data_IF_846100586661
#
_entry.id   IF_846100586661
#
_cell.length_a   1.000
_cell.length_b   1.000
_cell.length_c   1.000
_cell.angle_alpha   90.00
_cell.angle_beta   90.00
_cell.angle_gamma   90.00
#
_symmetry.space_group_name_H-M   'P 1'
#
loop_
_entity.id
_entity.type
_entity.pdbx_description
1 polymer ?
#
# COMPACT_ATOMS: atom_id res chain seq x y z
N UNK A 1 -15.13 13.00 -20.59
CA UNK A 1 -15.39 11.49 -21.03
C UNK A 1 -14.40 10.50 -21.68
N UNK A 2 -13.96 10.76 -22.71
CA UNK A 2 -13.22 9.78 -23.02
C UNK A 2 -11.93 9.34 -22.51
N UNK A 3 -10.96 10.28 -21.67
CA UNK A 3 -10.45 9.69 -20.91
C UNK A 3 -10.76 9.23 -19.66
N UNK A 4 -11.77 9.77 -19.08
CA UNK A 4 -12.42 8.97 -17.88
C UNK A 4 -12.65 7.35 -18.24
N UNK A 5 -13.49 7.21 -19.67
CA UNK A 5 -13.60 5.90 -20.71
C UNK A 5 -12.21 5.13 -20.56
N UNK A 6 -11.44 6.14 -20.78
CA UNK A 6 -9.71 4.98 -21.02
C UNK A 6 -9.68 4.76 -20.21
N UNK A 7 -9.15 5.52 -19.41
CA UNK A 7 -8.53 4.99 -17.66
C UNK A 7 -9.17 3.68 -17.03
N UNK A 8 -11.19 3.66 -16.70
CA UNK A 8 -11.69 2.92 -16.77
C UNK A 8 -11.25 1.34 -17.29
N UNK A 9 -11.20 1.51 -18.64
CA UNK A 9 -11.30 0.06 -19.27
C UNK A 9 -9.59 -0.46 -19.18
N UNK A 10 -8.35 0.67 -18.53
CA UNK A 10 -7.27 -0.27 -18.32
C UNK A 10 -7.34 -0.50 -16.90
N UNK A 11 -7.95 -0.64 -16.04
CA UNK A 11 -8.40 -0.76 -14.46
C UNK A 11 -8.84 -2.10 -14.04
N UNK A 12 -8.38 -2.32 -13.67
CA UNK A 12 -8.60 -3.63 -12.68
C UNK A 12 -10.23 -4.02 -12.29
N UNK A 13 -10.39 -5.72 -13.13
CA UNK A 13 -11.61 -5.95 -13.61
C UNK A 13 -12.27 -6.69 -12.36
N UNK A 14 -13.76 -6.31 -12.42
CA UNK A 14 -14.11 -7.01 -11.38
C UNK A 14 -14.32 -8.28 -11.12
N UNK A 15 -13.75 -9.21 -12.24
CA UNK A 15 -13.76 -10.49 -12.70
C UNK A 15 -12.03 -10.94 -11.74
N UNK A 16 -11.39 -10.03 -11.92
CA UNK A 16 -9.60 -10.05 -11.53
C UNK A 16 -9.77 -10.17 -9.73
N UNK A 17 -10.46 -8.95 -9.43
CA UNK A 17 -10.70 -8.71 -8.26
C UNK A 17 -11.25 -9.78 -7.61
N UNK A 18 -12.72 -10.75 -8.06
CA UNK A 18 -13.26 -11.63 -7.54
C UNK A 18 -12.43 -12.41 -7.38
N UNK A 19 -11.17 -13.18 -8.39
CA UNK A 19 -10.16 -13.90 -8.10
C UNK A 19 -9.56 -13.40 -6.84
N UNK A 20 -8.81 -12.44 -6.56
CA UNK A 20 -8.43 -12.03 -5.51
C UNK A 20 -8.93 -11.85 -3.82
N UNK A 21 -9.98 -12.45 -4.02
CA UNK A 21 -11.31 -12.52 -3.18
C UNK A 21 -11.09 -13.91 -2.99
N UNK A 22 -11.14 -14.88 -4.09
CA UNK A 22 -11.66 -16.22 -3.83
C UNK A 22 -9.67 -16.69 -3.04
N UNK A 23 -8.78 -16.13 -3.55
CA UNK A 23 -7.64 -16.25 -3.26
C UNK A 23 -7.25 -16.17 -1.61
N UNK A 24 -7.53 -15.19 -0.95
CA UNK A 24 -8.00 -14.50 0.07
C UNK A 24 -8.50 -15.78 0.95
N UNK A 25 -9.97 -16.14 0.73
CA UNK A 25 -10.70 -16.90 1.65
C UNK A 25 -10.28 -18.50 1.38
N UNK A 26 -9.49 -18.63 0.14
CA UNK A 26 -8.53 -20.38 -0.05
C UNK A 26 -7.60 -19.93 0.91
N UNK A 27 -6.78 -18.83 1.23
CA UNK A 27 -5.39 -18.74 2.11
C UNK A 27 -6.21 -18.98 3.46
N UNK A 28 -7.09 -18.29 3.97
CA UNK A 28 -7.76 -18.49 5.24
C UNK A 28 -8.22 -19.83 5.22
N UNK A 29 -9.23 -20.63 4.26
CA UNK A 29 -9.27 -21.71 5.07
C UNK A 29 -7.78 -22.40 4.84
N UNK A 30 -7.18 -22.24 4.09
CA UNK A 30 -5.52 -23.26 4.28
C UNK A 30 -5.40 -22.81 5.74
N UNK A 31 -5.58 -21.60 6.32
CA UNK A 31 -4.62 -21.43 7.79
C UNK A 31 -5.43 -22.28 8.71
N UNK A 32 -6.94 -23.09 8.57
CA UNK A 32 -7.73 -23.30 9.42
C UNK A 32 -6.74 -24.09 10.96
N UNK A 33 -6.79 -24.24 11.79
CA UNK A 33 -6.17 -25.12 12.75
C UNK A 33 -4.51 -24.62 13.00
N UNK A 34 -4.38 -23.42 12.17
CA UNK A 34 -2.62 -22.63 12.28
C UNK A 34 -3.31 -21.83 13.49
N UNK A 35 -2.22 -22.29 14.78
CA UNK A 35 -2.27 -21.40 16.12
C UNK A 35 -0.39 -20.48 16.11
N UNK A 36 -0.25 -19.35 16.36
CA UNK A 36 0.92 -18.49 16.19
C UNK A 36 1.28 -19.33 17.49
N UNK A 37 0.48 -19.34 18.74
CA UNK A 37 0.59 -19.95 19.97
C UNK A 37 2.14 -20.80 19.93
N UNK A 38 1.83 -21.83 19.38
CA UNK A 38 2.89 -23.45 18.94
C UNK A 38 3.85 -22.88 18.40
N UNK A 39 4.17 -21.81 17.85
CA UNK A 39 5.23 -21.01 17.08
C UNK A 39 5.66 -20.37 18.06
N UNK A 40 5.48 -19.56 18.42
CA UNK A 40 6.37 -18.70 19.34
C UNK A 40 5.92 -19.21 20.53
N UNK A 41 5.47 -20.16 21.63
CA UNK A 41 5.72 -20.81 22.65
C UNK A 41 4.84 -19.62 23.62
N UNK A 42 3.68 -19.33 23.42
CA UNK A 42 2.89 -18.36 24.01
C UNK A 42 1.64 -18.97 24.05
N UNK A 43 1.33 -18.97 25.63
CA UNK A 43 -0.07 -19.05 26.08
C UNK A 43 -1.37 -18.32 26.07
N UNK A 44 -2.22 -18.88 26.12
CA UNK A 44 -3.89 -18.07 25.99
C UNK A 44 -4.07 -17.02 24.61
N UNK A 45 -3.55 -16.74 23.71
CA UNK A 45 -3.51 -16.19 22.28
C UNK A 45 -4.55 -16.81 21.51
N UNK A 46 -5.79 -17.40 21.68
CA UNK A 46 -6.52 -17.96 21.10
C UNK A 46 -6.62 -16.76 20.09
N UNK A 47 -6.24 -16.94 19.05
CA UNK A 47 -6.31 -15.71 17.74
C UNK A 47 -6.02 -16.68 16.48
N UNK A 48 -7.38 -16.93 16.17
CA UNK A 48 -8.02 -17.64 14.52
C UNK A 48 -6.90 -16.32 13.79
N UNK A 49 -5.93 -17.01 12.64
CA UNK A 49 -5.64 -16.16 11.89
C UNK A 49 -6.57 -15.30 11.01
N UNK A 50 -7.00 -14.06 10.77
CA UNK A 50 -7.40 -13.37 9.55
C UNK A 50 -6.79 -12.86 8.59
N UNK A 51 -7.23 -13.11 7.29
CA UNK A 51 -6.46 -12.65 6.25
C UNK A 51 -7.10 -11.66 5.27
N UNK A 52 -6.70 -10.36 5.35
CA UNK A 52 -6.45 -9.54 4.23
C UNK A 52 -5.92 -9.06 3.34
N UNK A 53 -6.59 -8.25 2.10
CA UNK A 53 -6.07 -7.83 1.09
C UNK A 53 -4.99 -6.66 1.59
N UNK A 54 -4.27 -6.44 0.68
CA UNK A 54 -3.83 -4.99 0.96
C UNK A 54 -3.26 -5.00 -0.93
N UNK A 55 -2.70 -3.62 -1.14
CA UNK A 55 -2.40 -3.25 -1.89
C UNK A 55 -2.82 -2.45 -3.03
N UNK A 56 -2.24 -2.15 -4.52
CA UNK A 56 -2.74 -1.42 -5.08
C UNK A 56 -4.50 -1.60 -5.65
N UNK A 57 -5.04 -3.05 -5.34
CA UNK A 57 -6.34 -3.50 -5.63
C UNK A 57 -7.11 -3.15 -4.35
N UNK A 58 -6.82 -3.00 -3.38
CA UNK A 58 -7.52 -2.69 -2.55
C UNK A 58 -7.86 -0.36 -2.26
N UNK A 59 -6.54 -0.82 -2.55
CA UNK A 59 -6.25 1.24 -2.75
C UNK A 59 -7.82 1.89 -3.67
N UNK A 60 -7.76 0.81 -4.67
CA UNK A 60 -8.31 1.73 -5.76
C UNK A 60 -7.77 2.28 -6.68
N UNK A 61 -6.42 1.83 -6.75
CA UNK A 61 -5.46 2.70 -7.82
C UNK A 61 -4.90 1.53 -8.84
N UNK A 62 -5.42 0.40 -9.03
CA UNK A 62 -5.03 -1.46 -9.45
C UNK A 62 -5.66 -0.65 -11.10
N UNK A 63 -4.33 -0.94 -11.87
CA UNK A 63 -4.60 -1.55 -13.56
C UNK A 63 -4.83 -2.84 -13.41
N UNK A 64 -5.00 -3.13 -14.97
CA UNK A 64 -5.12 -4.41 -15.37
C UNK A 64 -3.22 -4.70 -15.35
N UNK A 65 -3.82 -6.14 -14.91
CA UNK A 65 -2.60 -6.99 -14.37
C UNK A 65 -1.97 -5.99 -13.27
N UNK A 66 -2.43 -5.70 -12.02
CA UNK A 66 -2.04 -5.52 -10.81
C UNK A 66 -1.58 -7.24 -10.08
N UNK A 67 -0.92 -6.88 -9.24
CA UNK A 67 -0.78 -7.94 -8.00
C UNK A 67 -2.25 -7.56 -7.18
N UNK A 68 -2.29 -8.74 -6.00
CA UNK A 68 -2.87 -8.89 -4.97
C UNK A 68 -1.25 -9.65 -3.87
N UNK A 69 -1.89 -8.48 -2.66
CA UNK A 69 -1.00 -8.86 -1.23
C UNK A 69 -1.62 -9.36 0.12
N UNK A 70 -1.43 -10.24 -0.08
CA UNK A 70 -2.20 -10.69 1.83
C UNK A 70 -1.42 -10.60 2.57
N UNK A 71 -1.92 -10.10 3.83
CA UNK A 71 -1.57 -9.94 4.96
C UNK A 71 -2.61 -11.04 5.95
N UNK A 72 -1.28 -12.24 6.76
CA UNK A 72 -2.06 -12.63 7.77
C UNK A 72 -1.47 -11.99 9.37
N UNK A 73 -3.46 -11.88 10.02
CA UNK A 73 -3.14 -10.87 11.18
C UNK A 73 -3.71 -11.78 11.98
N UNK A 74 -3.54 -11.42 13.42
CA UNK A 74 -4.25 -11.95 14.46
C UNK A 74 -4.64 -11.34 15.29
N UNK A 75 -6.38 -11.56 15.89
CA UNK A 75 -6.68 -10.95 16.56
C UNK A 75 -6.43 -10.90 18.01
N UNK A 76 -6.66 -10.09 19.17
CA UNK A 76 -6.83 -10.30 20.54
C UNK A 76 -7.98 -10.76 20.96
N UNK A 77 -8.32 -11.85 21.68
CA UNK A 77 -9.55 -11.93 22.65
C UNK A 77 -9.14 -11.57 23.86
N UNK A 78 -9.55 -10.40 24.00
CA UNK A 78 -9.86 -9.14 25.82
C UNK A 78 -8.76 -8.93 26.07
N UNK A 79 -8.66 -8.34 27.42
CA UNK A 79 -7.71 -7.88 28.20
C UNK A 79 -6.74 -9.09 28.42
N UNK A 80 -5.40 -9.43 27.90
CA UNK A 80 -4.58 -9.92 27.95
C UNK A 80 -3.55 -9.60 28.95
N UNK A 81 -3.45 -9.85 30.09
CA UNK A 81 -2.21 -9.37 30.98
C UNK A 81 -0.67 -9.56 30.34
N UNK A 82 0.00 -8.04 29.80
CA UNK A 82 0.76 -8.12 29.15
C UNK A 82 2.37 -8.24 29.99
N UNK A 83 2.65 -9.33 30.59
CA UNK A 83 3.25 -9.58 31.59
C UNK A 83 4.72 -10.35 31.22
N UNK A 84 4.03 -11.19 29.87
CA UNK A 84 5.43 -12.15 29.74
C UNK A 84 5.13 -12.24 28.39
N UNK A 85 4.13 -11.78 27.58
CA UNK A 85 3.80 -11.89 25.98
C UNK A 85 4.84 -10.73 25.31
N UNK A 86 4.86 -9.56 25.55
CA UNK A 86 5.94 -8.33 25.25
C UNK A 86 6.97 -8.28 24.71
N UNK A 87 7.71 -9.50 24.88
CA UNK A 87 9.08 -9.68 23.82
C UNK A 87 8.88 -10.06 22.56
N UNK A 88 8.23 -10.62 21.72
CA UNK A 88 7.92 -11.44 20.95
C UNK A 88 6.62 -10.77 19.77
N UNK A 89 5.91 -9.78 20.72
CA UNK A 89 4.57 -9.24 20.30
C UNK A 89 4.65 -7.82 20.03
N UNK A 90 4.02 -7.25 19.29
CA UNK A 90 3.61 -5.60 19.54
C UNK A 90 2.17 -5.57 19.88
N UNK A 91 1.99 -4.63 20.73
CA UNK A 91 0.28 -4.54 21.14
C UNK A 91 0.40 -3.21 20.78
N UNK A 92 -0.28 -2.80 19.15
CA UNK A 92 -0.50 -1.17 19.15
C UNK A 92 -1.72 -1.18 19.98
N UNK A 93 -2.25 -0.10 20.06
CA UNK A 93 -3.66 0.25 20.68
C UNK A 93 -4.84 -0.72 19.63
N UNK A 94 -4.24 -1.01 18.80
CA UNK A 94 -5.41 -2.08 17.96
C UNK A 94 -5.16 -3.07 18.52
N UNK A 95 -6.71 -3.83 18.17
CA UNK A 95 -6.88 -5.37 18.50
C UNK A 95 -6.37 -6.46 18.26
N UNK A 96 -5.32 -6.12 17.17
CA UNK A 96 -4.41 -6.95 16.54
C UNK A 96 -3.07 -6.93 17.47
N UNK A 97 -2.62 -8.40 17.17
CA UNK A 97 -1.46 -9.04 17.68
C UNK A 97 -0.49 -8.63 16.34
N UNK A 98 0.83 -7.91 16.47
CA UNK A 98 1.55 -7.98 15.72
C UNK A 98 3.25 -8.69 16.17
N UNK A 99 3.32 -9.43 15.20
CA UNK A 99 4.59 -10.34 15.09
C UNK A 99 5.35 -9.27 15.36
N UNK A 100 7.10 -9.21 16.23
CA UNK A 100 8.00 -8.45 15.99
C UNK A 100 8.88 -8.74 14.54
N UNK A 101 9.73 -8.11 14.17
CA UNK A 101 10.25 -8.48 12.45
C UNK A 101 11.21 -9.48 12.80
N UNK A 102 11.54 -9.60 13.66
CA UNK A 102 12.76 -10.52 14.08
C UNK A 102 12.32 -11.81 14.32
N UNK A 103 11.24 -11.99 14.59
CA UNK A 103 10.23 -13.29 14.20
C UNK A 103 9.44 -13.33 13.06
N UNK A 104 9.52 -12.46 11.84
CA UNK A 104 8.54 -12.90 11.26
C UNK A 104 8.52 -14.06 10.19
N UNK A 105 9.72 -14.15 9.81
CA UNK A 105 11.04 -15.14 9.11
C UNK A 105 10.16 -16.96 9.61
N UNK A 106 10.21 -16.84 11.30
CA UNK A 106 10.10 -17.85 11.81
C UNK A 106 8.86 -18.30 11.57
N UNK A 107 7.68 -17.26 11.69
CA UNK A 107 6.21 -17.42 12.08
C UNK A 107 5.78 -18.14 10.18
N UNK A 108 6.26 -17.21 9.16
CA UNK A 108 5.92 -17.44 7.88
C UNK A 108 6.32 -18.76 7.20
N UNK A 109 7.53 -19.14 8.11
CA UNK A 109 7.74 -20.71 7.68
C UNK A 109 7.35 -21.54 8.39
N UNK A 110 6.18 -21.68 9.45
CA UNK A 110 5.54 -22.18 9.93
C UNK A 110 4.28 -22.49 9.63
N UNK A 111 3.74 -21.25 9.03
CA UNK A 111 2.59 -20.74 8.26
C UNK A 111 2.94 -21.84 6.74
N UNK A 112 4.19 -21.53 5.95
CA UNK A 112 4.18 -22.14 4.90
C UNK A 112 4.59 -23.79 4.98
N UNK A 113 4.70 -24.59 5.98
CA UNK A 113 5.05 -25.97 6.64
C UNK A 113 3.32 -26.30 6.23
N UNK A 114 2.49 -25.60 7.29
CA UNK A 114 1.06 -25.85 7.42
C UNK A 114 0.34 -26.06 6.35
N UNK A 115 0.25 -25.27 5.27
CA UNK A 115 -0.47 -25.10 4.28
C UNK A 115 0.15 -26.26 3.44
N UNK A 116 1.57 -26.59 3.21
CA UNK A 116 2.35 -27.89 2.37
C UNK A 116 1.89 -29.22 2.88
N UNK A 117 1.37 -29.38 4.58
CA UNK A 117 0.76 -30.46 5.00
C UNK A 117 -0.43 -30.91 4.37
N UNK A 118 -1.52 -29.91 4.37
CA UNK A 118 -2.82 -29.44 3.90
C UNK A 118 -3.07 -29.65 2.64
N UNK A 119 -2.40 -29.20 1.77
CA UNK A 119 -2.68 -28.71 0.75
C UNK A 119 -1.18 -28.61 -0.34
N UNK A 120 -0.38 -29.85 -0.45
CA UNK A 120 0.64 -29.98 -1.49
C UNK A 120 0.33 -30.11 -2.79
N UNK A 121 -0.99 -30.36 -3.21
CA UNK A 121 -1.39 -31.22 -4.29
C UNK A 121 -1.64 -29.51 -5.10
N UNK A 122 -2.08 -28.23 -4.17
CA UNK A 122 -2.62 -27.02 -5.46
C UNK A 122 -1.87 -26.47 -5.12
N UNK A 123 -0.93 -26.32 -3.89
CA UNK A 123 0.47 -24.89 -4.13
C UNK A 123 1.70 -25.83 -4.82
N UNK A 124 1.48 -25.65 -5.64
CA UNK A 124 2.94 -26.16 -6.54
C UNK A 124 4.31 -25.81 -6.72
N UNK A 125 4.53 -24.25 -5.88
CA UNK A 125 5.94 -23.76 -6.01
C UNK A 125 5.43 -22.86 -4.77
N UNK A 126 6.82 -22.45 -4.31
CA UNK A 126 7.21 -21.44 -3.44
C UNK A 126 8.23 -20.74 -2.83
N UNK A 127 8.25 -19.49 -2.74
CA UNK A 127 9.63 -18.68 -2.58
C UNK A 127 9.49 -17.79 -1.41
N UNK A 128 10.71 -17.84 -0.03
CA UNK A 128 10.45 -17.14 -0.01
C UNK A 128 11.63 -15.37 0.46
N UNK A 129 11.18 -14.83 0.61
CA UNK A 129 11.52 -13.49 0.35
C UNK A 129 11.96 -12.70 2.01
N UNK A 130 12.80 -13.03 2.78
CA UNK A 130 13.02 -12.79 4.00
C UNK A 130 13.98 -11.40 3.86
N UNK A 131 15.11 -11.03 3.14
CA UNK A 131 15.94 -9.89 2.72
C UNK A 131 14.88 -8.42 2.44
N UNK A 132 13.61 -8.41 2.53
CA UNK A 132 12.84 -7.78 2.06
C UNK A 132 12.76 -6.91 3.36
N UNK A 133 12.28 -5.38 2.66
CA UNK A 133 11.60 -4.64 4.23
C UNK A 133 10.68 -5.09 4.70
N UNK A 134 9.41 -5.59 4.18
CA UNK A 134 8.41 -6.64 4.39
C UNK A 134 8.52 -8.09 4.07
N UNK A 135 8.94 -8.81 5.19
CA UNK A 135 9.52 -10.26 4.73
C UNK A 135 8.18 -10.61 4.23
N UNK A 136 7.85 -11.78 3.75
CA UNK A 136 7.21 -12.46 2.45
C UNK A 136 7.70 -13.80 2.27
N UNK A 137 6.23 -14.23 2.06
CA UNK A 137 6.20 -16.03 1.57
C UNK A 137 5.53 -15.96 -0.09
N UNK A 138 5.94 -16.18 -0.96
CA UNK A 138 5.00 -16.43 -2.32
C UNK A 138 4.86 -17.70 -2.78
N UNK A 139 2.84 -17.62 -2.66
CA UNK A 139 3.08 -19.30 -2.61
C UNK A 139 2.40 -19.18 -4.20
N UNK A 140 2.23 -20.07 -4.96
CA UNK A 140 1.91 -20.68 -6.75
C UNK A 140 1.02 -22.12 -6.81
N UNK A 141 -0.02 -21.11 -7.11
CA UNK A 141 -1.15 -22.31 -6.96
C UNK A 141 -1.31 -22.56 -8.72
N UNK A 142 -1.37 -24.40 -8.17
CA UNK A 142 -2.30 -24.25 -9.65
C UNK A 142 -3.72 -24.08 -9.89
N UNK A 143 -3.97 -23.57 -11.21
CA UNK A 143 -5.01 -23.21 -11.81
C UNK A 143 -5.75 -24.25 -12.00
N UNK A 144 -7.52 -24.54 -12.12
CA UNK A 144 -8.13 -25.56 -12.91
C UNK A 144 -7.34 -25.42 -14.12
N UNK A 145 -7.57 -26.85 -14.58
CA UNK A 145 -7.12 -27.44 -15.91
C UNK A 145 -5.46 -27.09 -16.25
N UNK A 146 -4.85 -27.15 -15.41
CA UNK A 146 -3.39 -26.92 -15.78
C UNK A 146 -3.01 -25.71 -16.50
N UNK A 147 -3.56 -24.56 -16.62
CA UNK A 147 -3.64 -23.00 -16.86
C UNK A 147 -2.66 -22.41 -15.85
N UNK A 148 -2.18 -20.99 -16.38
CA UNK A 148 -0.54 -20.20 -15.77
C UNK A 148 -1.76 -19.94 -14.08
N UNK A 149 -0.91 -20.50 -12.94
CA UNK A 149 -1.07 -20.74 -11.63
C UNK A 149 -1.20 -19.01 -11.33
N UNK A 150 -1.96 -18.96 -10.55
CA UNK A 150 -2.18 -17.16 -9.48
C UNK A 150 -1.30 -17.58 -8.76
N UNK A 151 -0.06 -16.42 -8.61
CA UNK A 151 0.49 -16.39 -6.98
C UNK A 151 0.21 -15.58 -5.73
N UNK A 152 0.01 -16.17 -4.96
CA UNK A 152 0.43 -14.67 -3.62
C UNK A 152 1.24 -14.75 -3.05
N UNK A 153 1.44 -13.27 -3.01
CA UNK A 153 1.94 -12.81 -2.02
C UNK A 153 1.87 -12.78 -0.67
N UNK A 154 2.47 -13.59 0.86
CA UNK A 154 1.38 -13.67 2.05
C UNK A 154 2.75 -12.92 2.77
N UNK A 155 2.21 -12.15 3.77
CA UNK A 155 3.16 -11.33 5.28
C UNK A 155 2.35 -11.24 6.14
N UNK A 156 3.17 -10.91 7.15
CA UNK A 156 2.75 -10.52 8.71
C UNK A 156 2.72 -9.15 8.92
N UNK A 157 3.06 -7.90 7.97
CA UNK A 157 2.64 -6.69 7.72
C UNK A 157 1.29 -6.36 7.95
N UNK A 158 0.86 -5.68 8.86
CA UNK A 158 -0.25 -4.62 9.29
C UNK A 158 -0.47 -3.10 8.80
N UNK A 159 0.94 -2.91 8.06
CA UNK A 159 1.01 -1.66 7.57
C UNK A 159 0.41 -1.70 6.18
N UNK A 160 0.78 -2.56 5.66
CA UNK A 160 -0.01 -2.77 4.03
C UNK A 160 -1.15 -3.00 4.10
N UNK A 161 -2.13 -3.78 4.97
CA UNK A 161 -4.03 -3.04 4.86
C UNK A 161 -4.26 -1.91 5.51
N UNK A 162 -3.35 -1.67 6.58
CA UNK A 162 -3.69 0.04 7.14
C UNK A 162 -3.28 0.89 5.94
N UNK A 163 -2.05 1.41 5.44
CA UNK A 163 -2.34 2.21 4.36
C UNK A 163 -3.21 2.18 3.20
N UNK A 164 -3.34 0.76 2.77
CA UNK A 164 -3.99 0.73 1.24
C UNK A 164 -5.68 0.54 2.00
N UNK A 165 -6.06 0.72 3.09
CA UNK A 165 -7.65 1.15 3.49
C UNK A 165 -7.62 2.54 3.69
N UNK A 166 -6.32 3.24 4.18
CA UNK A 166 -6.49 4.75 4.04
C UNK A 166 -6.59 5.25 2.58
N UNK A 167 -5.65 4.86 1.89
CA UNK A 167 -5.86 5.29 0.69
C UNK A 167 -6.96 5.08 0.16
N UNK A 168 -7.99 4.46 0.33
CA UNK A 168 -9.03 3.68 -0.19
C UNK A 168 -10.09 4.64 0.52
N UNK A 169 -10.16 5.01 1.50
CA UNK A 169 -11.18 5.99 1.83
C UNK A 169 -10.54 7.14 1.09
N UNK A 170 -9.73 7.61 1.11
CA UNK A 170 -9.21 9.21 0.25
C UNK A 170 -9.90 8.76 -0.85
N UNK A 171 -9.34 7.81 -1.88
CA UNK A 171 -10.48 7.30 -2.87
C UNK A 171 -11.94 7.91 -3.67
N UNK A 172 -12.37 6.91 -2.26
CA UNK A 172 -13.66 6.67 -2.51
C UNK A 172 -14.12 8.51 -2.27
N UNK A 173 -13.82 9.20 -1.08
CA UNK A 173 -13.62 10.13 -0.50
C UNK A 173 -14.08 11.15 -1.52
N UNK A 174 -13.18 11.13 -2.46
CA UNK A 174 -12.58 12.28 -3.69
C UNK A 174 -12.68 11.60 -5.05
N UNK A 175 -13.23 11.29 -5.64
CA UNK A 175 -13.20 10.67 -7.11
C UNK A 175 -12.37 11.25 -8.11
N UNK A 176 -12.50 12.64 -7.95
CA UNK A 176 -11.16 13.73 -8.66
C UNK A 176 -9.88 13.48 -8.27
N UNK A 177 -9.92 13.15 -6.63
CA UNK A 177 -8.26 13.03 -6.41
C UNK A 177 -8.22 11.60 -6.88
N UNK A 178 -9.16 10.17 -6.78
CA UNK A 178 -8.26 9.15 -7.63
C UNK A 178 -8.24 9.52 -9.36
N UNK A 179 -9.00 10.20 -9.67
CA UNK A 179 -8.72 9.98 -11.30
C UNK A 179 -7.32 10.97 -11.44
N UNK A 180 -7.18 11.67 -10.55
CA UNK A 180 -5.69 12.65 -10.43
C UNK A 180 -4.30 11.81 -10.56
N UNK A 181 -4.79 10.76 -9.26
CA UNK A 181 -3.36 9.68 -8.81
C UNK A 181 -3.24 8.59 -10.23
N UNK A 182 -4.20 8.27 -10.63
CA UNK A 182 -4.20 7.44 -11.89
C UNK A 182 -3.76 7.95 -12.88
N UNK A 183 -3.73 8.87 -13.25
CA UNK A 183 -3.28 9.99 -14.28
C UNK A 183 -1.88 10.21 -14.14
N UNK A 184 -1.34 10.34 -12.70
CA UNK A 184 -0.15 10.90 -12.42
C UNK A 184 0.30 9.18 -12.28
N UNK A 185 -0.53 8.24 -11.60
CA UNK A 185 0.79 7.11 -11.51
C UNK A 185 1.34 7.01 -12.84
N UNK A 186 0.14 6.87 -14.38
CA UNK A 186 0.52 6.15 -15.64
C UNK A 186 1.56 7.14 -15.89
N UNK A 187 1.42 8.44 -15.93
CA UNK A 187 2.46 9.45 -16.21
C UNK A 187 3.75 8.78 -15.60
N UNK A 188 3.98 9.10 -14.98
CA UNK A 188 4.92 8.84 -13.75
C UNK A 188 5.46 7.38 -14.75
N UNK A 189 5.01 6.49 -14.95
CA UNK A 189 5.10 5.02 -15.34
C UNK A 189 5.68 5.47 -16.61
N UNK A 190 5.42 6.36 -17.49
CA UNK A 190 5.54 6.56 -18.77
C UNK A 190 7.49 7.56 -18.33
N UNK A 191 7.08 7.87 -17.89
CA UNK A 191 9.05 8.56 -17.88
C UNK A 191 9.51 7.83 -16.91
N UNK A 192 9.12 6.44 -16.77
CA UNK A 192 10.32 5.58 -15.97
C UNK A 192 11.05 6.32 -14.29
N UNK A 193 10.13 7.27 -13.82
CA UNK A 193 10.31 7.64 -12.13
C UNK A 193 9.57 6.52 -11.69
N UNK A 194 8.70 5.33 -11.67
CA UNK A 194 7.56 4.57 -11.14
C UNK A 194 8.59 3.44 -10.53
N UNK A 195 9.58 2.72 -9.95
CA UNK A 195 9.92 1.67 -9.61
C UNK A 195 11.09 1.82 -8.63
N UNK A 196 10.17 2.03 -7.22
CA UNK A 196 10.96 1.57 -5.65
C UNK A 196 11.96 0.24 -5.94
N UNK A 197 12.35 -0.81 -6.77
CA UNK A 197 13.28 -1.48 -6.37
C UNK A 197 14.80 -1.29 -7.18
N UNK A 198 14.17 -0.57 -8.33
CA UNK A 198 15.56 0.56 -8.91
C UNK A 198 15.96 1.69 -8.55
N UNK A 199 15.50 1.70 -7.46
CA UNK A 199 15.77 2.95 -6.52
C UNK A 199 14.69 4.14 -6.79
N UNK A 200 13.94 4.26 -7.31
CA UNK A 200 13.05 5.31 -7.83
C UNK A 200 11.79 5.49 -6.74
N UNK A 201 10.77 6.35 -7.09
CA UNK A 201 9.69 6.42 -6.03
C UNK A 201 8.49 5.00 -6.44
N UNK A 202 7.82 4.71 -5.40
CA UNK A 202 6.81 3.93 -5.77
C UNK A 202 5.74 4.13 -5.99
N UNK A 203 4.47 3.52 -6.52
CA UNK A 203 3.06 4.10 -6.49
C UNK A 203 2.54 4.91 -5.39
N UNK A 204 3.06 3.88 -4.29
CA UNK A 204 2.62 4.37 -3.06
C UNK A 204 2.89 5.61 -2.43
N UNK A 205 4.44 6.51 -2.61
CA UNK A 205 4.81 6.93 -2.63
C UNK A 205 4.27 8.39 -3.48
N UNK A 206 4.18 7.59 -4.57
CA UNK A 206 3.72 9.06 -5.88
C UNK A 206 1.62 8.90 -5.16
N UNK A 207 1.15 8.44 -4.52
CA UNK A 207 -0.43 8.69 -4.17
C UNK A 207 -0.22 9.67 -3.05
N UNK A 208 0.67 8.99 -2.04
CA UNK A 208 0.97 10.09 -1.11
C UNK A 208 1.09 11.26 -1.38
N UNK A 209 2.23 11.48 -1.96
CA UNK A 209 2.45 12.50 -2.36
C UNK A 209 1.50 14.13 -3.15
N UNK A 210 0.54 12.98 -3.74
CA UNK A 210 -0.69 13.53 -4.60
C UNK A 210 -1.56 13.75 -3.70
N UNK A 211 -2.31 13.08 -2.30
CA UNK A 211 -2.88 13.24 -1.22
C UNK A 211 -2.44 14.82 -0.86
N UNK A 212 -1.06 14.62 -0.40
CA UNK A 212 -0.42 15.98 0.32
C UNK A 212 -0.65 17.64 -0.36
N UNK A 213 -0.40 16.89 -1.91
CA UNK A 213 -0.56 18.40 -2.45
C UNK A 213 -2.59 18.76 -2.48
N UNK A 214 -3.24 17.20 -2.99
CA UNK A 214 -4.44 18.05 -2.60
C UNK A 214 -4.75 18.67 -1.73
N UNK A 215 -4.64 18.41 -0.11
CA UNK A 215 -4.65 18.64 1.21
C UNK A 215 -4.21 20.15 1.41
N UNK A 216 -2.81 20.36 1.10
CA UNK A 216 -2.52 21.65 1.31
C UNK A 216 -2.57 23.30 0.59
N UNK A 217 -2.87 22.58 -0.50
CA UNK A 217 -3.87 23.32 -1.51
C UNK A 217 -5.44 23.37 -1.83
N UNK A 218 -5.70 23.43 -0.38
CA UNK A 218 -7.57 22.75 -0.14
C UNK A 218 -8.52 22.59 -1.49
N UNK A 219 -7.78 21.77 -2.06
CA UNK A 219 -8.72 20.95 -3.34
C UNK A 219 -9.49 20.22 -2.79
N UNK A 220 -9.13 19.10 -1.71
CA UNK A 220 -9.98 18.69 -1.32
C UNK A 220 -10.23 18.87 0.37
N UNK A 221 -11.05 18.74 1.12
CA UNK A 221 -11.45 18.92 2.36
C UNK A 221 -11.17 17.86 3.19
N UNK A 222 -11.08 16.53 2.69
CA UNK A 222 -11.47 15.52 3.74
C UNK A 222 -9.90 15.37 4.19
N UNK A 223 -9.44 15.03 5.54
CA UNK A 223 -8.80 14.48 6.26
C UNK A 223 -9.37 13.06 6.61
N UNK A 224 -8.58 11.91 6.80
CA UNK A 224 -9.02 10.74 7.56
C UNK A 224 -7.79 10.63 8.73
N UNK A 225 -8.81 10.76 9.36
CA UNK A 225 -8.19 9.97 10.76
C UNK A 225 -7.37 8.44 10.97
N UNK A 226 -6.49 8.45 11.15
CA UNK A 226 -5.71 6.96 10.99
C UNK A 226 -6.13 5.74 11.72
N UNK A 227 -6.75 6.41 13.24
CA UNK A 227 -6.80 5.65 14.28
C UNK A 227 -8.26 5.21 14.07
N UNK A 228 -9.15 6.12 12.84
CA UNK A 228 -10.62 5.51 12.22
C UNK A 228 -10.60 4.29 11.41
N UNK A 229 -8.98 4.05 10.81
CA UNK A 229 -8.82 3.25 10.23
C UNK A 229 -8.65 1.79 10.34
N UNK A 230 -7.96 1.17 11.53
CA UNK A 230 -7.52 0.27 12.33
C UNK A 230 -8.51 -0.22 12.80
N UNK A 231 -9.81 0.86 13.44
CA UNK A 231 -11.05 0.51 13.85
C UNK A 231 -11.59 -0.48 13.00
N UNK A 232 -12.19 0.66 11.77
CA UNK A 232 -12.26 -0.50 10.46
C UNK A 232 -12.03 -1.60 10.15
N UNK A 233 -10.80 -1.65 10.22
CA UNK A 233 -10.23 -3.28 9.94
C UNK A 233 -10.29 -4.48 11.28
N UNK A 234 -10.31 -3.46 12.51
CA UNK A 234 -10.51 -4.10 13.15
C UNK A 234 -12.12 -5.07 13.27
N UNK A 235 -13.20 -4.02 13.16
CA UNK A 235 -14.60 -4.70 12.99
C UNK A 235 -14.95 -5.43 11.55
N UNK A 236 -13.87 -5.30 10.40
CA UNK A 236 -14.06 -6.08 9.48
C UNK A 236 -13.44 -7.93 9.34
N UNK A 237 -12.23 -7.47 9.97
CA UNK A 237 -11.40 -9.03 10.51
C UNK A 237 -12.69 -9.75 11.95
N UNK A 238 -13.10 -9.00 12.19
CA UNK A 238 -14.02 -9.74 13.31
C UNK A 238 -15.12 -10.25 12.89
N UNK A 239 -15.77 -9.85 12.13
CA UNK A 239 -16.57 -10.14 11.65
C UNK A 239 -16.65 -11.31 10.26
N UNK A 240 -15.43 -10.97 9.75
CA UNK A 240 -15.46 -12.65 8.76
C UNK A 240 -14.80 -13.48 9.84
N UNK A 241 -14.37 -13.72 10.98
CA UNK A 241 -13.77 -14.50 11.85
C UNK A 241 -15.35 -15.07 12.66
N UNK A 242 -16.50 -14.69 12.61
CA UNK A 242 -17.88 -14.88 12.95
C UNK A 242 -18.45 -14.79 11.77
N UNK A 243 -18.32 -14.91 10.43
CA UNK A 243 -18.87 -15.95 9.41
C UNK A 243 -19.89 -14.67 9.09
N UNK A 244 -19.83 -13.90 9.23
CA UNK A 244 -21.12 -12.51 9.09
C UNK A 244 -20.64 -11.85 7.49
N UNK A 245 -21.99 -12.23 6.78
CA UNK A 245 -21.40 -11.86 5.32
C UNK A 245 -21.87 -10.43 4.92
N UNK A 246 -21.61 -9.64 6.09
CA UNK A 246 -21.65 -8.21 5.76
C UNK A 246 -20.58 -7.78 4.86
N UNK A 247 -21.04 -6.89 3.48
CA UNK A 247 -20.96 -6.61 2.39
C UNK A 247 -19.73 -5.47 3.14
N UNK A 248 -18.58 -4.84 3.35
CA UNK A 248 -17.82 -4.00 3.64
C UNK A 248 -17.51 -3.30 2.32
N UNK A 249 -18.69 -1.91 2.10
CA UNK A 249 -18.16 -1.66 0.82
C UNK A 249 -17.00 -1.20 0.19
N UNK A 250 -16.08 -0.58 1.18
CA UNK A 250 -14.48 0.03 0.61
C UNK A 250 -13.83 -1.26 0.20
N UNK A 251 -13.80 -2.73 0.77
CA UNK A 251 -13.19 -3.71 0.26
C UNK A 251 -13.72 -4.97 -0.55
N UNK A 252 -15.21 -5.04 -0.39
CA UNK A 252 -15.77 -5.88 -1.31
C UNK A 252 -15.67 -5.81 -2.53
N UNK A 253 -15.40 -4.79 -2.78
CA UNK A 253 -15.52 -4.52 -4.56
C UNK A 253 -14.66 -3.87 -4.87
N UNK A 254 -14.32 -3.67 -6.22
CA UNK A 254 -13.10 -2.76 -7.03
C UNK A 254 -13.64 -1.08 -6.91
N UNK A 255 -12.84 -0.10 -6.48
CA UNK A 255 -13.42 1.40 -6.10
C UNK A 255 -14.02 1.34 -7.79
N UNK A 256 -15.14 1.78 -7.48
CA UNK A 256 -16.44 2.28 -8.26
C UNK A 256 -15.33 3.51 -9.00
N UNK A 257 -15.56 3.66 -10.54
CA UNK A 257 -15.36 5.42 -10.98
C UNK A 257 -16.90 6.07 -11.43
N UNK A 258 -16.58 7.09 -10.86
CA UNK A 258 -17.35 8.11 -10.86
C UNK A 258 -17.53 8.88 -11.33
N UNK A 259 -18.46 9.64 -12.46
CA UNK A 259 -18.08 10.92 -13.66
C UNK A 259 -17.42 11.75 -12.48
N UNK A 260 -16.07 12.45 -13.66
CA UNK A 260 -15.96 13.82 -12.95
C UNK A 260 -15.30 14.19 -13.94
N UNK A 261 -15.56 15.46 -14.16
CA UNK A 261 -15.22 16.75 -14.52
C UNK A 261 -13.26 16.82 -14.93
N UNK A 262 -13.18 16.80 -16.40
CA UNK A 262 -11.99 16.21 -17.10
C UNK A 262 -10.85 17.12 -16.63
N UNK A 263 -11.33 18.60 -16.98
CA UNK A 263 -10.76 19.87 -16.92
C UNK A 263 -10.44 19.84 -15.15
N UNK A 264 -10.71 19.54 -14.12
CA UNK A 264 -10.42 19.83 -12.52
C UNK A 264 -9.80 18.32 -13.09
N UNK A 265 -9.88 17.62 -12.87
CA UNK A 265 -8.59 16.52 -12.89
C UNK A 265 -7.43 16.71 -13.47
N UNK A 266 -7.34 17.58 -14.87
CA UNK A 266 -6.42 18.01 -15.38
C UNK A 266 -5.33 19.18 -14.92
N UNK A 267 -6.76 19.85 -14.44
CA UNK A 267 -5.80 21.22 -13.94
C UNK A 267 -5.35 20.67 -12.32
N UNK A 268 -5.92 19.95 -11.62
CA UNK A 268 -5.62 19.06 -10.70
C UNK A 268 -3.66 18.83 -10.65
N UNK A 269 -3.83 18.02 -11.95
CA UNK A 269 -2.77 17.16 -12.23
C UNK A 269 -1.26 18.37 -13.10
N UNK A 270 -1.65 18.91 -13.68
CA UNK A 270 -0.85 20.66 -13.57
C UNK A 270 -0.44 21.35 -12.73
N UNK A 271 -1.24 21.45 -12.00
CA UNK A 271 -0.89 22.48 -10.39
C UNK A 271 -0.29 21.18 -9.53
N UNK A 272 -0.11 19.80 -10.08
CA UNK A 272 0.62 18.85 -8.73
C UNK A 272 1.97 18.85 -9.57
N UNK A 273 2.51 18.64 -10.84
CA UNK A 273 3.52 19.21 -11.17
C UNK A 273 4.37 20.14 -11.06
N UNK A 274 3.28 21.26 -11.31
CA UNK A 274 4.12 22.72 -10.58
C UNK A 274 4.05 22.34 -9.32
N UNK A 275 3.74 22.25 -8.50
CA UNK A 275 3.88 21.94 -6.81
C UNK A 275 5.05 21.46 -6.33
N UNK A 276 5.73 20.43 -7.01
CA UNK A 276 6.30 19.46 -6.28
C UNK A 276 7.97 19.67 -7.43
N UNK A 277 7.89 20.56 -9.15
CA UNK A 277 8.74 20.75 -9.87
C UNK A 277 9.30 22.14 -9.64
N UNK A 278 9.04 22.96 -9.12
CA UNK A 278 9.50 24.39 -8.70
C UNK A 278 9.96 24.19 -7.50
N UNK A 279 10.71 25.31 -6.48
CA UNK A 279 11.27 25.50 -5.36
C UNK A 279 10.45 26.57 -4.90
N UNK A 280 8.90 27.00 -5.20
CA UNK A 280 8.53 28.17 -4.94
C UNK A 280 7.11 27.50 -3.90
N UNK A 281 6.71 26.25 -4.22
CA UNK A 281 5.87 25.79 -3.56
C UNK A 281 6.19 24.48 -2.20
N UNK A 282 7.15 23.88 -2.98
CA UNK A 282 7.79 22.92 -2.06
C UNK A 282 9.04 22.48 -2.14
N UNK A 283 9.86 22.80 -1.12
CA UNK A 283 11.09 22.58 -1.34
C UNK A 283 11.78 21.17 -0.92
N UNK A 284 12.00 20.43 -1.70
CA UNK A 284 12.04 19.32 -1.64
C UNK A 284 13.73 18.94 -0.12
N UNK A 285 14.51 20.20 -0.31
CA UNK A 285 15.37 20.03 0.50
C UNK A 285 15.41 20.71 2.43
N UNK A 286 14.29 20.88 2.39
CA UNK A 286 13.39 21.36 3.84
C UNK A 286 12.10 20.92 3.97
N UNK A 287 11.41 20.27 3.35
CA UNK A 287 10.06 20.13 3.35
C UNK A 287 9.56 18.79 3.37
N UNK A 288 8.44 18.01 4.16
CA UNK A 288 8.25 16.76 4.30
C UNK A 288 6.38 16.65 3.84
N UNK A 289 6.40 15.90 2.70
CA UNK A 289 5.21 15.73 2.40
C UNK A 289 4.48 14.79 3.78
N UNK A 290 3.56 15.09 4.31
CA UNK A 290 3.13 13.99 5.43
C UNK A 290 1.91 14.59 5.49
N UNK A 291 0.59 13.40 5.28
CA UNK A 291 -0.68 13.31 4.92
C UNK A 291 -1.05 13.22 6.55
N UNK A 292 -0.71 12.83 7.86
CA UNK A 292 -1.27 12.29 8.56
C UNK A 292 -2.12 13.47 9.11
N UNK A 293 -3.43 13.05 10.30
CA UNK A 293 -4.21 14.38 10.84
C UNK A 293 -3.46 14.62 11.78
N UNK A 294 -2.84 13.69 12.77
CA UNK A 294 -2.25 14.88 13.88
C UNK A 294 -0.61 14.28 13.69
N UNK A 295 0.07 15.29 14.86
CA UNK A 295 1.77 15.46 14.59
C UNK A 295 2.45 15.29 13.41
N UNK A 296 1.97 16.07 11.99
CA UNK A 296 2.03 16.30 11.30
C UNK A 296 3.22 17.07 11.14
N UNK A 297 4.53 16.56 10.23
CA UNK A 297 5.92 16.93 10.09
C UNK A 297 5.74 18.16 9.30
N UNK A 298 6.28 19.58 9.46
CA UNK A 298 6.38 20.60 8.37
C UNK A 298 8.25 20.61 7.92
N UNK A 299 8.79 20.04 8.52
CA UNK A 299 10.05 20.55 8.25
C UNK A 299 11.09 19.09 7.96
N UNK A 300 11.95 18.84 7.10
CA UNK A 300 13.00 17.95 7.60
C UNK A 300 13.95 18.03 8.59
N UNK A 301 14.12 19.13 9.16
CA UNK A 301 14.73 19.42 10.39
C UNK A 301 14.34 19.02 11.61
N UNK A 302 12.78 19.15 11.33
CA UNK A 302 12.02 18.39 12.56
C UNK A 302 12.16 16.91 12.87
N UNK A 303 12.13 16.45 11.58
CA UNK A 303 11.78 15.05 11.66
C UNK A 303 13.11 14.53 11.88
N UNK A 304 14.58 15.14 11.05
CA UNK A 304 15.72 14.33 11.75
C UNK A 304 16.47 15.14 13.00
N UNK A 305 15.65 15.64 13.63
CA UNK A 305 16.19 15.88 15.41
C UNK A 305 15.30 15.07 15.76
N UNK A 306 13.77 14.45 15.71
CA UNK A 306 13.32 13.31 16.11
C UNK A 306 13.64 12.23 16.15
N UNK A 307 14.37 11.73 15.12
CA UNK A 307 14.88 10.50 14.67
C UNK A 307 16.64 10.74 15.60
N UNK A 308 17.23 11.51 15.82
CA UNK A 308 18.74 11.47 16.44
C UNK A 308 19.28 10.56 17.51
N UNK A 309 18.11 10.12 18.11
CA UNK A 309 19.01 9.30 19.43
C UNK A 309 19.02 7.98 18.57
N UNK A 310 18.55 7.92 17.19
CA UNK A 310 18.87 6.41 16.85
C UNK A 310 19.82 5.87 16.13
N UNK A 311 20.87 4.71 16.27
CA UNK A 311 21.80 4.62 16.02
C UNK A 311 22.11 4.80 14.24
N UNK A 312 23.37 5.01 13.24
CA UNK A 312 23.37 4.77 11.85
C UNK A 312 22.47 4.37 11.08
N UNK A 313 22.55 2.78 11.88
CA UNK A 313 22.09 1.82 10.42
C UNK A 313 20.20 1.87 10.82
N UNK A 314 20.04 1.91 11.97
CA UNK A 314 17.93 2.34 12.34
C UNK A 314 18.24 3.76 11.27
N UNK A 315 18.82 4.57 11.55
CA UNK A 315 18.59 5.85 10.23
C UNK A 315 18.60 5.55 9.21
N UNK A 316 19.74 5.04 8.54
CA UNK A 316 19.55 4.60 7.97
C UNK A 316 18.69 3.69 6.84
N UNK A 317 17.90 2.51 7.59
CA UNK A 317 16.61 1.80 7.55
C UNK A 317 15.50 2.55 7.21
N UNK A 318 15.27 3.87 8.33
CA UNK A 318 14.50 4.67 8.61
C UNK A 318 14.30 5.95 7.31
N UNK A 319 15.11 6.29 6.86
CA UNK A 319 15.09 7.35 6.09
C UNK A 319 15.52 7.15 4.72
N UNK A 320 17.22 6.53 4.81
CA UNK A 320 18.16 6.26 3.20
C UNK A 320 18.43 7.77 2.79
N UNK A 321 18.32 7.74 1.08
CA UNK A 321 19.01 8.56 1.21
C UNK A 321 18.74 10.42 1.17
N UNK A 322 17.48 10.12 1.72
CA UNK A 322 16.89 11.76 2.28
C UNK A 322 16.83 12.39 1.55
N UNK A 323 16.91 12.35 0.20
CA UNK A 323 16.52 13.22 -1.15
C UNK A 323 15.50 13.84 -1.15
N UNK A 324 14.74 12.73 -1.11
CA UNK A 324 12.66 12.91 -0.93
C UNK A 324 12.28 12.34 0.36
N UNK A 325 11.61 13.27 0.89
CA UNK A 325 10.91 12.59 2.28
C UNK A 325 9.28 13.16 2.09
N UNK A 326 9.18 11.69 2.62
CA UNK A 326 7.74 11.28 2.36
C UNK A 326 7.23 10.19 3.38
N UNK A 327 6.88 10.83 4.59
CA UNK A 327 6.57 10.22 5.66
C UNK A 327 5.40 9.11 5.59
N UNK A 328 5.26 8.14 5.87
CA UNK A 328 4.52 6.99 6.03
C UNK A 328 3.47 7.11 7.39
N UNK A 329 2.41 7.00 6.98
CA UNK A 329 1.08 7.34 7.76
C UNK A 329 1.41 6.76 9.44
N UNK A 330 1.51 5.14 9.03
CA UNK A 330 1.29 4.38 10.26
C UNK A 330 2.91 4.11 10.69
N UNK A 331 4.49 4.49 9.97
CA UNK A 331 5.53 4.02 10.85
C UNK A 331 6.38 5.54 10.50
N UNK A 332 7.47 6.02 11.36
CA UNK A 332 8.41 7.00 10.94
C UNK A 332 9.54 6.90 9.81
N UNK A 333 8.95 6.22 8.55
CA UNK A 333 9.40 5.45 7.86
C UNK A 333 9.88 6.52 6.91
N UNK A 334 10.65 7.21 6.25
CA UNK A 334 10.15 7.31 4.59
C UNK A 334 10.40 6.67 2.98
N UNK A 335 8.77 7.05 2.32
CA UNK A 335 8.68 6.27 1.82
C UNK A 335 9.68 6.75 0.59
N UNK A 336 10.61 7.69 0.13
CA UNK A 336 11.16 8.61 -0.32
C UNK A 336 12.77 7.60 -0.46
N UNK A 337 13.32 6.92 0.83
CA UNK A 337 14.37 6.05 1.09
C UNK A 337 15.63 5.92 -0.16
N UNK A 338 14.59 5.35 -0.99
CA UNK A 338 15.77 4.82 -2.22
C UNK A 338 16.11 5.96 -3.44
N UNK A 339 15.52 6.63 -3.00
CA UNK A 339 15.74 7.92 -4.06
C UNK A 339 17.29 8.70 -4.15
N UNK A 340 18.41 8.59 -4.93
CA UNK A 340 19.27 9.16 -4.64
C UNK A 340 19.17 10.91 -5.00
N UNK A 341 20.10 11.23 -4.59
CA UNK A 341 20.64 12.64 -5.16
C UNK A 341 20.18 12.47 -7.21
N UNK A 342 20.94 12.05 -7.64
CA UNK A 342 20.37 11.92 -9.48
C UNK A 342 18.71 11.40 -9.63
N UNK A 343 18.20 10.56 -8.85
CA UNK A 343 17.23 10.40 -9.18
C UNK A 343 16.32 11.71 -8.22
N UNK A 344 16.33 11.92 -7.34
CA UNK A 344 15.78 13.46 -7.23
C UNK A 344 15.97 14.33 -7.95
N UNK A 345 16.74 14.78 -8.41
CA UNK A 345 16.97 15.64 -9.43
C UNK A 345 16.27 15.16 -10.66
N UNK A 346 16.53 14.15 -11.08
CA UNK A 346 15.60 13.64 -12.44
C UNK A 346 13.67 13.81 -12.13
N UNK A 347 13.45 13.67 -10.83
CA UNK A 347 11.99 13.75 -10.41
C UNK A 347 11.86 14.87 -10.44
N UNK A 348 12.35 16.05 -9.74
CA UNK A 348 12.71 17.46 -10.03
C UNK A 348 12.07 18.12 -11.53
N UNK A 349 13.26 17.17 -12.28
CA UNK A 349 13.20 18.10 -13.47
C UNK A 349 12.31 17.84 -14.22
N UNK A 350 11.56 16.59 -14.10
CA UNK A 350 10.29 15.83 -14.93
C UNK A 350 9.45 16.15 -14.61
N UNK A 351 9.56 16.68 -13.49
CA UNK A 351 7.56 17.58 -12.83
C UNK A 351 8.21 18.77 -12.95
N UNK A 352 9.19 19.21 -13.46
CA UNK A 352 9.18 21.04 -14.00
C UNK A 352 9.11 21.00 -15.59
N UNK A 353 9.49 20.21 -16.36
CA UNK A 353 8.67 20.13 -17.64
C UNK A 353 7.63 19.76 -17.81
N UNK A 354 6.98 19.06 -16.99
CA UNK A 354 5.31 18.73 -17.04
C UNK A 354 4.63 19.67 -16.67
N UNK A 355 5.19 20.93 -15.72
CA UNK A 355 4.15 21.79 -15.64
C UNK A 355 4.59 23.13 -16.71
N UNK A 356 5.20 22.94 -17.33
CA UNK A 356 5.38 24.16 -18.59
C UNK A 356 4.75 23.39 -19.82
N UNK A 357 4.60 21.92 -19.80
CA UNK A 357 4.18 21.85 -21.00
C UNK A 357 2.65 21.64 -21.34
N UNK A 358 1.79 21.96 -22.52
CA UNK A 358 0.32 21.71 -22.20
C UNK A 358 -0.20 20.34 -21.55
N UNK A 359 -1.25 20.31 -20.86
CA UNK A 359 -1.76 19.72 -20.45
C UNK A 359 -2.09 18.55 -21.66
N UNK A 360 -2.41 18.91 -22.88
CA UNK A 360 -3.28 18.34 -23.88
C UNK A 360 -1.66 17.08 -24.10
N UNK A 361 -0.80 17.67 -24.36
CA UNK A 361 0.26 16.96 -24.72
C UNK A 361 0.72 15.64 -23.72
N UNK A 362 0.52 16.03 -22.48
CA UNK A 362 0.69 15.06 -21.01
C UNK A 362 -0.35 14.16 -21.28
N UNK A 363 -1.54 14.17 -22.06
CA UNK A 363 -2.63 13.42 -22.33
C UNK A 363 -2.67 12.64 -23.98
N UNK A 364 -1.69 13.42 -24.93
CA UNK A 364 -1.65 12.50 -26.30
C UNK A 364 -0.40 11.24 -25.41
N UNK A 365 0.61 11.98 -24.71
CA UNK A 365 1.48 10.76 -24.30
C UNK A 365 0.46 9.59 -23.49
N UNK A 366 0.03 10.44 -22.04
CA UNK A 366 -1.24 8.89 -21.96
C UNK A 366 -1.82 8.11 -22.74
N UNK A 367 -2.51 8.78 -23.99
CA UNK A 367 -3.27 8.24 -24.84
C UNK A 367 -2.17 7.16 -26.01
N UNK A 368 -0.85 7.73 -26.38
CA UNK A 368 -0.04 6.75 -27.01
C UNK A 368 0.25 5.52 -26.26
N UNK A 369 0.44 5.13 -24.88
CA UNK A 369 0.71 3.95 -24.11
C UNK A 369 -0.32 3.00 -24.39
N UNK A 370 -1.66 3.21 -24.92
CA UNK A 370 -2.86 2.22 -24.76
C UNK A 370 -2.21 1.58 -26.36
N UNK A 371 -1.20 1.43 -27.07
CA UNK A 371 -1.06 0.98 -28.59
C UNK A 371 0.07 0.03 -27.95
N UNK A 372 1.03 0.49 -27.46
CA UNK A 372 2.14 -0.10 -26.69
C UNK A 372 2.46 -1.25 -26.05
N UNK A 373 1.26 -1.82 -25.40
CA UNK A 373 1.39 -3.11 -24.91
C UNK A 373 0.66 -4.50 -25.69
N UNK A 374 0.87 -4.43 -26.46
CA UNK A 374 0.74 -5.59 -27.47
C UNK A 374 1.97 -5.48 -28.73
N UNK A 375 3.02 -5.71 -28.24
CA UNK A 375 4.82 -6.48 -29.14
C UNK A 375 4.97 -7.49 -28.27
#
# INVERSE_FOLDING_TARGET
MALVRRIGSSLLSHKEYSRFLDNRKWLEGALEGFSIENVLGISQLSSRPSVLMYGSCVSGTAFSNADADYAVLFLTQGNTEESSMANMLNYTHSKFIEVKREHHQKVLLSILEHIRVSFCSTVVKCEQIYSARVPFIRLFKSGANNTEGSHLDVSLSFDGPRNSLLLRLYMEGDPRLRCGVLCAKKWCRSQGILDARRGWISAYALTVMYIFYMQVTKRTARIIDESEVNNILYCMSKQMLEGVNECFPFVGDVCSCSDVDIKNVLSDLHGFFHFFGGSMCFDFDTDVVDIRKNDKLVSKESWLEGINHFDEKTRWNLLGYETIMIRDPYEDHNLGRSVDFFRGERIREVFRLASETKIEDVLNELAKQGRLSSV
#
